data_IF_576677619449
#
_entry.id   IF_576677619449
#
_cell.length_a   1.000
_cell.length_b   1.000
_cell.length_c   1.000
_cell.angle_alpha   90.00
_cell.angle_beta   90.00
_cell.angle_gamma   90.00
#
_symmetry.space_group_name_H-M   'P 1'
#
loop_
_entity.id
_entity.type
_entity.pdbx_description
1 polymer ?
#
# COMPACT_ATOMS: atom_id res chain seq x y z
N UNK A 1 12.98 -63.38 5.01
CA UNK A 1 13.59 -62.32 5.91
C UNK A 1 14.59 -60.89 5.16
N UNK A 2 13.80 -60.04 4.87
CA UNK A 2 14.58 -58.75 4.81
C UNK A 2 13.19 -57.70 4.34
N UNK A 3 12.59 -57.46 4.34
CA UNK A 3 11.29 -56.02 3.71
C UNK A 3 11.72 -55.15 5.51
N UNK A 4 12.24 -54.29 5.69
CA UNK A 4 11.97 -52.84 6.34
C UNK A 4 13.87 -52.00 6.45
N UNK A 5 12.92 -50.59 6.29
CA UNK A 5 14.31 -50.28 6.46
C UNK A 5 14.88 -49.43 5.13
N UNK A 6 13.85 -48.50 4.45
CA UNK A 6 13.50 -48.12 2.88
C UNK A 6 12.69 -46.68 2.72
N UNK A 7 12.03 -47.03 3.89
CA UNK A 7 10.53 -45.88 4.03
C UNK A 7 10.69 -44.75 4.33
N UNK A 8 12.04 -44.65 5.51
CA UNK A 8 11.68 -43.35 6.71
C UNK A 8 13.02 -42.37 6.64
N UNK A 9 13.83 -42.75 5.56
CA UNK A 9 14.86 -41.72 5.09
C UNK A 9 14.25 -40.66 3.87
N UNK A 10 13.66 -40.65 3.33
CA UNK A 10 12.79 -39.84 2.33
C UNK A 10 11.51 -39.00 3.04
N UNK A 11 11.00 -39.17 3.71
CA UNK A 11 10.10 -38.52 4.43
C UNK A 11 10.73 -36.98 5.75
N UNK A 12 11.79 -37.47 5.81
CA UNK A 12 12.78 -36.15 6.95
C UNK A 12 13.41 -35.43 5.74
N UNK A 13 13.12 -34.95 4.32
CA UNK A 13 13.67 -34.20 4.17
C UNK A 13 12.19 -33.09 3.60
N UNK A 14 11.25 -33.43 3.85
CA UNK A 14 10.07 -32.48 3.59
C UNK A 14 9.15 -31.90 4.66
N UNK A 15 9.70 -31.57 5.75
CA UNK A 15 9.21 -30.67 6.56
C UNK A 15 10.03 -29.41 6.94
N UNK A 16 11.02 -28.90 6.95
CA UNK A 16 11.98 -27.77 7.11
C UNK A 16 12.06 -27.57 5.46
N UNK A 17 11.03 -26.84 4.50
CA UNK A 17 11.33 -25.97 3.57
C UNK A 17 10.98 -24.75 4.21
N UNK A 18 11.67 -24.10 5.29
CA UNK A 18 11.22 -23.00 5.53
C UNK A 18 10.92 -21.71 4.22
N UNK A 19 9.94 -21.43 4.16
CA UNK A 19 9.23 -20.79 3.41
C UNK A 19 9.93 -19.49 3.81
N UNK A 20 11.27 -19.22 3.40
CA UNK A 20 11.76 -17.78 3.63
C UNK A 20 10.86 -16.72 2.35
N UNK A 21 10.53 -16.34 3.19
CA UNK A 21 9.95 -14.84 3.12
C UNK A 21 11.54 -14.08 2.92
N UNK A 22 11.68 -14.16 1.65
CA UNK A 22 12.47 -13.19 1.68
C UNK A 22 12.14 -11.94 1.03
N UNK A 23 12.28 -10.87 2.10
CA UNK A 23 11.79 -9.34 1.86
C UNK A 23 12.59 -9.28 0.57
N UNK A 24 11.63 -8.54 0.00
CA UNK A 24 11.99 -8.01 -1.47
C UNK A 24 13.40 -7.05 -1.84
N UNK A 25 14.04 -6.76 -0.64
CA UNK A 25 15.18 -6.33 -0.94
C UNK A 25 15.37 -4.99 -1.44
N UNK A 26 13.80 -4.18 -1.27
CA UNK A 26 14.11 -2.79 -1.77
C UNK A 26 15.23 -1.94 -1.14
N UNK A 27 16.08 -1.47 -1.85
CA UNK A 27 17.38 -0.35 -1.59
C UNK A 27 16.92 0.79 -2.12
N UNK A 28 17.50 1.85 -1.63
CA UNK A 28 17.82 3.49 -1.97
C UNK A 28 19.47 3.81 -1.42
N UNK A 29 20.00 3.93 -2.63
CA UNK A 29 21.68 4.40 -2.58
C UNK A 29 21.88 5.69 -3.04
N UNK A 30 22.94 5.75 -2.94
CA UNK A 30 24.16 7.20 -3.45
C UNK A 30 22.84 8.38 -3.61
N UNK A 31 21.76 8.61 -2.81
CA UNK A 31 21.06 9.96 -2.19
C UNK A 31 22.11 10.94 -2.80
N UNK A 32 21.76 12.30 -3.44
CA UNK A 32 22.55 13.19 -3.60
C UNK A 32 21.51 14.36 -4.13
N UNK A 33 22.23 16.06 -3.85
CA UNK A 33 20.92 16.93 -4.35
C UNK A 33 22.17 17.20 -5.55
N UNK A 34 21.58 17.94 -6.87
CA UNK A 34 22.34 17.92 -7.98
C UNK A 34 21.34 19.30 -9.16
N UNK A 35 21.57 19.71 -9.81
CA UNK A 35 21.18 20.80 -10.78
C UNK A 35 20.12 21.65 -9.86
N UNK A 36 21.28 22.74 -8.82
CA UNK A 36 20.32 23.46 -8.15
C UNK A 36 20.18 24.61 -9.37
N UNK A 37 18.48 25.34 -8.75
CA UNK A 37 18.12 26.06 -9.66
C UNK A 37 17.76 27.59 -8.96
N UNK A 38 18.15 28.84 -8.66
CA UNK A 38 17.95 30.02 -7.36
C UNK A 38 17.16 30.67 -8.27
N UNK A 39 16.88 30.29 -9.57
CA UNK A 39 15.70 31.19 -10.49
C UNK A 39 14.63 30.51 -10.66
N UNK A 40 13.93 29.73 -9.92
CA UNK A 40 13.15 28.66 -10.75
C UNK A 40 12.92 27.76 -9.21
N UNK A 41 13.84 27.62 -8.16
CA UNK A 41 13.77 27.33 -6.93
C UNK A 41 13.55 25.55 -6.98
N UNK A 42 14.60 24.94 -7.79
CA UNK A 42 14.62 23.66 -7.26
C UNK A 42 15.70 23.06 -7.25
N UNK A 43 15.67 21.91 -6.90
CA UNK A 43 17.01 20.70 -6.70
C UNK A 43 16.39 19.67 -7.55
N UNK A 44 17.30 18.88 -8.16
CA UNK A 44 16.91 17.70 -8.76
C UNK A 44 17.99 16.46 -7.75
N UNK A 45 16.80 15.50 -6.82
CA UNK A 45 17.15 14.52 -5.74
C UNK A 45 17.12 13.18 -6.77
N UNK A 46 18.89 12.86 -6.57
CA UNK A 46 19.20 11.79 -7.41
C UNK A 46 19.60 10.90 -6.84
N UNK A 47 19.15 9.60 -6.78
CA UNK A 47 19.17 8.49 -5.96
C UNK A 47 19.41 7.03 -7.06
N UNK A 48 20.09 6.26 -6.50
CA UNK A 48 19.71 4.73 -7.17
C UNK A 48 18.16 3.87 -6.41
N UNK A 49 18.10 2.96 -6.83
CA UNK A 49 16.95 2.46 -6.45
C UNK A 49 16.89 0.71 -7.04
N UNK A 50 16.59 -0.11 -6.20
CA UNK A 50 16.41 -2.15 -6.34
C UNK A 50 15.69 -2.75 -5.87
N UNK A 51 15.17 -3.71 -6.19
CA UNK A 51 14.60 -5.00 -5.77
C UNK A 51 14.30 -5.99 -6.75
N UNK A 52 14.09 -6.88 -6.22
CA UNK A 52 14.30 -8.49 -6.48
C UNK A 52 13.54 -9.36 -7.26
N UNK A 53 11.95 -8.98 -7.17
CA UNK A 53 11.14 -9.79 -7.57
C UNK A 53 10.21 -8.22 -8.04
N UNK A 54 10.35 -7.35 -9.24
CA UNK A 54 10.00 -7.01 -10.06
C UNK A 54 8.78 -7.61 -10.86
N UNK A 55 7.84 -6.48 -11.57
CA UNK A 55 6.78 -7.20 -12.48
C UNK A 55 6.39 -6.34 -12.92
N UNK A 56 5.54 -6.49 -14.39
CA UNK A 56 5.20 -5.27 -14.87
C UNK A 56 3.70 -6.26 -15.96
N UNK A 57 2.40 -5.88 -15.73
CA UNK A 57 1.67 -6.69 -17.13
C UNK A 57 1.20 -5.97 -17.32
N UNK A 58 1.54 -5.48 -19.04
CA UNK A 58 1.07 -4.19 -20.13
C UNK A 58 -0.92 -4.74 -20.18
N UNK A 59 -0.84 -3.50 -20.45
CA UNK A 59 -2.67 -3.60 -21.43
C UNK A 59 -3.06 -2.76 -20.52
N UNK A 60 -3.10 -1.75 -19.82
CA UNK A 60 -3.80 -0.91 -19.10
C UNK A 60 -4.66 0.23 -20.12
N UNK A 61 -5.91 0.54 -19.46
CA UNK A 61 -6.47 -0.42 -18.73
C UNK A 61 -7.45 -1.21 -19.10
N UNK A 62 -6.96 -2.58 -18.07
CA UNK A 62 -7.85 -3.87 -18.14
C UNK A 62 -7.37 -4.30 -16.79
N UNK A 63 -8.28 -5.02 -16.15
CA UNK A 63 -8.56 -5.81 -14.85
C UNK A 63 -7.29 -6.82 -14.87
N UNK A 64 -6.49 -6.69 -15.52
CA UNK A 64 -5.50 -7.64 -15.46
C UNK A 64 -3.78 -7.22 -15.90
N UNK A 65 -4.43 -5.85 -15.65
CA UNK A 65 -2.89 -4.88 -15.97
C UNK A 65 -2.32 -4.66 -14.97
N UNK A 66 -1.91 -5.30 -14.09
CA UNK A 66 -1.05 -5.04 -12.67
C UNK A 66 0.07 -4.77 -12.96
N UNK A 67 1.19 -4.76 -11.96
CA UNK A 67 2.70 -4.49 -11.77
C UNK A 67 2.78 -4.06 -10.11
N UNK A 68 4.04 -3.95 -9.86
CA UNK A 68 4.73 -3.66 -8.70
C UNK A 68 5.75 -1.85 -9.03
N UNK A 69 5.48 -1.60 -8.40
CA UNK A 69 6.26 -0.28 -7.90
C UNK A 69 6.88 0.01 -6.79
N UNK A 70 7.88 1.04 -6.73
CA UNK A 70 8.47 1.56 -5.53
C UNK A 70 7.86 3.11 -5.58
N UNK A 71 6.92 3.40 -4.86
CA UNK A 71 6.33 4.40 -3.92
C UNK A 71 7.67 5.53 -3.28
N UNK A 72 8.23 6.27 -3.90
CA UNK A 72 9.39 7.12 -3.59
C UNK A 72 8.80 8.46 -3.11
N UNK A 73 9.58 9.05 -2.16
CA UNK A 73 8.99 10.15 -1.09
C UNK A 73 10.16 10.73 -0.52
N UNK A 74 10.08 11.98 -0.45
CA UNK A 74 11.62 12.76 0.48
C UNK A 74 11.16 13.51 1.41
N UNK A 75 11.76 13.38 2.65
CA UNK A 75 11.53 14.40 3.41
C UNK A 75 13.33 15.18 3.61
N UNK A 76 13.14 16.86 3.97
CA UNK A 76 14.04 17.61 4.05
C UNK A 76 14.12 18.14 5.55
N UNK A 77 15.41 18.39 6.20
CA UNK A 77 15.42 19.02 7.08
C UNK A 77 16.34 20.67 7.02
N UNK A 78 15.93 21.46 7.34
CA UNK A 78 16.89 22.98 7.20
C UNK A 78 17.83 23.22 8.43
N UNK A 79 19.10 23.44 8.11
CA UNK A 79 19.97 24.26 9.24
C UNK A 79 20.15 25.25 9.59
N UNK A 80 19.56 25.77 11.22
CA UNK A 80 19.70 27.33 11.38
C UNK A 80 19.89 27.69 12.85
N UNK A 81 20.95 28.48 13.32
CA UNK A 81 20.95 28.97 14.43
C UNK A 81 21.78 27.56 15.42
N UNK A 82 22.69 26.75 14.75
CA UNK A 82 22.94 25.28 15.40
C UNK A 82 22.38 24.09 15.57
N UNK A 83 20.99 24.75 15.15
CA UNK A 83 20.42 23.31 14.95
C UNK A 83 19.46 22.88 13.71
N UNK A 84 19.16 21.17 13.22
CA UNK A 84 18.69 21.26 12.18
C UNK A 84 16.40 21.37 12.85
N UNK A 85 15.93 21.78 12.20
CA UNK A 85 14.54 21.84 11.94
C UNK A 85 14.34 20.15 11.88
N UNK A 86 12.52 20.12 12.68
CA UNK A 86 11.70 19.05 11.89
C UNK A 86 11.95 18.67 10.57
N UNK A 87 11.96 17.51 10.35
CA UNK A 87 11.19 16.95 8.85
C UNK A 87 10.50 17.15 8.15
N UNK A 88 10.20 17.53 7.12
CA UNK A 88 8.95 18.03 6.67
C UNK A 88 9.25 16.98 5.18
N UNK A 89 7.71 16.84 4.49
CA UNK A 89 7.95 16.66 3.17
C UNK A 89 8.33 17.12 1.84
N UNK A 90 9.01 17.07 0.97
CA UNK A 90 9.54 17.37 -0.03
C UNK A 90 8.19 17.87 -0.96
N UNK A 91 7.70 18.63 -1.26
CA UNK A 91 7.16 19.43 -2.73
C UNK A 91 7.45 19.11 -4.05
N UNK A 92 7.26 18.02 -4.69
CA UNK A 92 7.67 17.51 -6.02
C UNK A 92 6.98 18.51 -7.23
N UNK A 93 7.84 18.70 -8.61
CA UNK A 93 7.17 18.80 -9.83
C UNK A 93 7.28 17.39 -10.29
N UNK A 94 5.77 17.27 -10.82
CA UNK A 94 6.00 15.93 -12.62
C UNK A 94 6.73 16.27 -13.41
N UNK A 95 7.35 17.22 -13.46
CA UNK A 95 8.32 18.04 -14.81
C UNK A 95 9.75 17.83 -14.43
N UNK A 96 10.62 17.49 -15.57
CA UNK A 96 11.89 17.52 -15.72
C UNK A 96 12.58 16.92 -14.78
N UNK A 97 12.06 15.24 -14.47
CA UNK A 97 12.58 14.48 -13.67
C UNK A 97 13.16 13.46 -14.75
N UNK A 98 13.93 12.35 -14.19
CA UNK A 98 14.65 11.31 -14.89
C UNK A 98 14.19 9.85 -14.61
N UNK A 99 13.59 9.08 -15.23
CA UNK A 99 13.48 8.17 -14.88
C UNK A 99 14.47 6.91 -15.48
N UNK A 100 14.93 5.98 -14.79
CA UNK A 100 15.97 4.94 -14.94
C UNK A 100 15.92 4.45 -16.72
N UNK A 101 16.70 3.88 -16.64
CA UNK A 101 16.78 3.25 -18.43
C UNK A 101 15.97 1.96 -17.78
N UNK A 102 14.97 1.64 -18.79
CA UNK A 102 13.70 0.02 -18.20
C UNK A 102 13.05 0.62 -17.70
N UNK A 103 12.67 1.83 -16.74
CA UNK A 103 11.88 2.38 -15.67
C UNK A 103 10.84 3.39 -16.33
N UNK A 104 9.62 3.84 -15.68
CA UNK A 104 9.20 4.94 -15.76
C UNK A 104 8.45 5.50 -14.21
N UNK A 105 7.96 6.99 -14.32
CA UNK A 105 7.40 7.33 -13.25
C UNK A 105 6.06 7.85 -13.61
N UNK A 106 5.45 7.95 -12.32
CA UNK A 106 4.21 8.79 -12.24
C UNK A 106 3.91 9.02 -11.06
N UNK A 107 3.81 10.70 -10.59
CA UNK A 107 3.65 11.25 -9.27
C UNK A 107 2.14 11.12 -8.75
N UNK A 108 2.27 10.40 -7.20
CA UNK A 108 1.29 11.20 -7.01
C UNK A 108 1.17 12.06 -5.88
N UNK A 109 -0.47 13.21 -6.76
CA UNK A 109 -1.29 14.00 -6.53
C UNK A 109 -1.99 13.99 -5.23
N UNK A 110 -1.79 15.37 -4.56
CA UNK A 110 -2.91 15.43 -3.91
C UNK A 110 -3.42 16.97 -3.85
N UNK A 111 -4.30 17.71 -4.73
CA UNK A 111 -4.64 19.18 -4.51
C UNK A 111 -3.86 19.93 -5.48
N UNK A 112 -3.26 19.11 -6.59
CA UNK A 112 -2.32 19.66 -7.94
C UNK A 112 -0.81 19.48 -6.85
N UNK A 113 -0.84 19.56 -5.91
CA UNK A 113 0.46 19.08 -4.85
C UNK A 113 1.19 17.62 -5.09
N UNK A 114 2.53 17.70 -5.56
CA UNK A 114 2.75 16.13 -5.78
C UNK A 114 4.01 15.72 -4.57
N UNK A 115 3.51 14.89 -4.04
CA UNK A 115 4.54 14.12 -2.54
C UNK A 115 5.18 13.17 -2.44
N UNK A 116 5.32 12.49 -4.02
CA UNK A 116 5.87 11.45 -3.95
C UNK A 116 5.69 10.84 -5.82
N UNK A 117 6.59 9.76 -6.08
CA UNK A 117 6.71 9.19 -7.31
C UNK A 117 6.57 7.76 -7.35
N UNK A 118 5.85 6.95 -7.86
CA UNK A 118 5.97 5.80 -8.19
C UNK A 118 7.13 5.14 -9.45
N UNK A 119 7.82 4.65 -9.04
CA UNK A 119 8.78 4.25 -10.23
C UNK A 119 8.54 2.73 -10.32
N UNK A 120 8.26 2.05 -11.66
CA UNK A 120 8.18 0.50 -12.26
C UNK A 120 8.54 1.10 -13.56
N UNK A 121 8.23 -0.77 -13.80
CA UNK A 121 9.17 -1.05 -15.37
C UNK A 121 8.49 -0.34 -16.22
N UNK A 122 8.89 0.37 -17.45
CA UNK A 122 8.16 0.58 -18.21
C UNK A 122 8.01 -0.41 -19.83
N UNK A 123 8.13 -1.75 -19.42
CA UNK A 123 7.86 -2.56 -20.27
C UNK A 123 7.75 -3.58 -19.94
N UNK A 124 6.48 -4.58 -20.30
CA UNK A 124 6.12 -6.13 -19.58
C UNK A 124 7.53 -6.93 -19.48
N UNK A 125 7.44 -7.81 -18.10
CA UNK A 125 8.10 -8.57 -17.79
C UNK A 125 8.27 -8.50 -16.36
N UNK A 126 9.57 -9.37 -15.77
CA UNK A 126 10.00 -9.48 -14.43
C UNK A 126 11.31 -10.27 -13.88
N UNK A 127 11.44 -10.18 -12.43
CA UNK A 127 12.97 -10.38 -12.12
C UNK A 127 13.11 -9.12 -11.16
N UNK A 128 14.44 -9.06 -10.97
CA UNK A 128 15.03 -8.05 -10.39
C UNK A 128 15.57 -6.81 -11.09
N UNK A 129 15.18 -5.66 -10.51
CA UNK A 129 15.84 -4.68 -11.45
C UNK A 129 16.46 -3.97 -9.97
N UNK A 130 17.62 -2.86 -10.73
CA UNK A 130 18.37 -2.28 -10.08
C UNK A 130 18.97 -1.04 -11.25
N UNK A 131 18.14 0.02 -10.80
CA UNK A 131 18.06 1.22 -11.47
C UNK A 131 19.05 2.43 -10.96
N UNK A 132 19.80 3.00 -12.04
CA UNK A 132 20.72 4.06 -11.50
C UNK A 132 20.55 5.50 -12.01
N UNK A 133 20.83 6.44 -11.01
CA UNK A 133 20.16 7.49 -11.65
C UNK A 133 18.79 8.44 -11.49
N UNK A 134 17.98 7.67 -10.52
CA UNK A 134 16.57 8.55 -10.76
C UNK A 134 16.86 9.92 -10.46
N UNK A 135 16.08 10.51 -11.10
CA UNK A 135 16.12 12.30 -10.35
C UNK A 135 14.24 12.47 -10.29
N UNK A 136 14.34 13.07 -9.21
CA UNK A 136 13.25 13.75 -8.96
C UNK A 136 13.20 15.19 -8.53
N UNK A 137 12.81 16.38 -9.20
CA UNK A 137 12.29 17.55 -8.95
C UNK A 137 11.88 18.00 -7.85
N UNK A 138 12.82 18.40 -6.33
CA UNK A 138 12.05 18.96 -5.78
C UNK A 138 11.75 20.74 -5.75
N UNK A 139 10.88 20.98 -5.82
CA UNK A 139 10.27 22.36 -5.70
C UNK A 139 10.26 23.06 -4.13
N UNK A 140 11.61 23.37 -3.58
CA UNK A 140 11.87 23.92 -2.72
C UNK A 140 11.13 24.92 -2.20
N UNK A 141 10.99 26.44 -3.36
CA UNK A 141 10.50 27.39 -3.40
C UNK A 141 8.60 27.61 -2.90
N UNK A 142 8.38 26.26 -3.19
CA UNK A 142 6.89 26.19 -2.91
C UNK A 142 6.58 25.31 -1.65
N UNK A 143 7.72 25.34 -0.44
CA UNK A 143 7.47 24.71 0.57
C UNK A 143 6.59 26.23 1.68
N UNK A 144 6.29 25.21 2.74
CA UNK A 144 5.42 26.45 3.73
C UNK A 144 5.83 26.35 5.09
N UNK A 145 7.30 27.21 5.61
CA UNK A 145 7.36 28.01 5.09
C UNK A 145 8.75 28.07 3.82
N UNK A 146 8.79 29.00 2.65
CA UNK A 146 9.57 28.40 1.49
C UNK A 146 11.03 28.36 2.19
N UNK A 147 12.07 27.74 1.55
CA UNK A 147 12.84 27.40 1.60
C UNK A 147 14.11 28.06 1.07
N UNK A 148 14.69 29.08 1.78
CA UNK A 148 15.85 29.54 0.86
C UNK A 148 17.11 29.30 0.32
N UNK A 149 17.57 30.05 -0.73
CA UNK A 149 18.35 29.66 -2.19
C UNK A 149 19.68 29.40 -1.14
N UNK A 150 19.94 30.31 0.03
CA UNK A 150 20.98 29.78 1.19
C UNK A 150 20.93 28.60 1.98
N UNK A 151 19.82 27.86 2.28
CA UNK A 151 19.39 27.42 3.37
C UNK A 151 20.58 26.00 2.90
N UNK A 152 20.99 25.83 4.20
CA UNK A 152 21.80 24.32 4.59
C UNK A 152 20.51 23.24 5.00
N UNK A 153 20.66 22.19 3.97
CA UNK A 153 19.78 21.33 3.80
C UNK A 153 20.29 19.42 3.86
N UNK A 154 19.53 18.60 4.69
CA UNK A 154 19.84 17.63 4.25
C UNK A 154 18.62 16.60 3.99
N UNK A 155 18.94 15.91 3.20
CA UNK A 155 17.50 14.78 3.00
C UNK A 155 17.96 13.72 3.69
N UNK A 156 16.48 13.01 3.62
CA UNK A 156 16.24 11.54 3.08
C UNK A 156 15.64 11.22 1.85
N UNK A 157 15.64 9.94 1.51
CA UNK A 157 14.52 9.39 0.01
C UNK A 157 14.16 8.08 0.97
N UNK A 158 12.98 8.10 0.99
CA UNK A 158 12.08 6.96 1.31
C UNK A 158 11.39 6.06 0.52
N UNK A 159 11.31 5.18 0.48
CA UNK A 159 10.63 3.96 -0.65
C UNK A 159 9.53 2.62 0.13
N UNK A 160 8.66 2.42 -0.44
CA UNK A 160 7.35 1.68 0.30
C UNK A 160 7.24 0.78 -1.67
N UNK A 161 7.55 -0.46 -1.48
CA UNK A 161 7.15 -1.04 -2.08
C UNK A 161 5.29 -1.72 -2.43
N UNK A 162 4.73 -1.45 -3.32
CA UNK A 162 3.05 -1.36 -3.77
C UNK A 162 2.92 -2.08 -5.04
N UNK A 163 1.81 -2.45 -4.90
CA UNK A 163 1.29 -2.60 -5.98
C UNK A 163 0.31 -1.86 -7.02
N UNK A 164 -0.11 -1.82 -8.60
CA UNK A 164 -0.73 -1.25 -8.81
C UNK A 164 -1.86 -2.33 -9.12
N UNK A 165 -3.01 -1.69 -8.47
CA UNK A 165 -4.67 -2.69 -8.75
C UNK A 165 -5.17 -1.97 -9.78
N UNK A 166 -5.69 -2.24 -11.10
CA UNK A 166 -6.57 -1.78 -11.94
C UNK A 166 -7.87 -1.65 -11.72
N UNK A 167 -8.33 -0.49 -11.97
CA UNK A 167 -10.09 -0.19 -11.49
C UNK A 167 -10.71 -1.82 -12.00
N UNK A 168 -11.84 -2.26 -11.50
CA UNK A 168 -12.69 -3.49 -11.62
C UNK A 168 -13.70 -2.98 -11.03
N UNK A 169 -14.61 -3.71 -11.21
CA UNK A 169 -15.82 -5.02 -10.72
C UNK A 169 -15.87 -5.47 -9.28
N UNK A 170 -16.63 -5.06 -8.21
CA UNK A 170 -16.58 -5.77 -6.91
C UNK A 170 -17.94 -7.00 -6.45
N UNK A 171 -17.69 -7.87 -5.95
CA UNK A 171 -18.88 -8.80 -5.49
C UNK A 171 -19.41 -8.31 -4.20
N UNK A 172 -20.56 -8.36 -3.62
CA UNK A 172 -21.30 -8.08 -2.66
C UNK A 172 -22.34 -9.69 -2.29
N UNK A 173 -21.98 -9.94 -1.41
CA UNK A 173 -21.73 -10.95 -0.57
C UNK A 173 -20.77 -11.29 0.19
N UNK A 174 -21.07 -12.28 0.60
CA UNK A 174 -19.65 -13.37 1.51
C UNK A 174 -19.42 -14.41 1.01
N UNK A 175 -20.54 -15.25 0.37
CA UNK A 175 -20.84 -16.94 -0.33
C UNK A 175 -21.07 -18.09 1.19
N UNK A 176 -21.05 -17.05 1.90
CA UNK A 176 -21.32 -18.12 3.39
C UNK A 176 -22.46 -19.01 3.56
N UNK A 177 -22.04 -20.20 3.98
CA UNK A 177 -23.26 -21.15 4.19
C UNK A 177 -23.93 -20.87 5.19
N UNK A 178 -25.25 -20.98 4.77
CA UNK A 178 -26.95 -20.94 5.94
C UNK A 178 -26.85 -21.92 7.01
N UNK A 179 -25.95 -23.05 6.75
CA UNK A 179 -26.20 -24.09 7.45
C UNK A 179 -25.54 -23.87 9.17
N UNK A 180 -26.16 -23.50 10.13
CA UNK A 180 -25.76 -23.25 11.60
C UNK A 180 -26.50 -22.61 12.22
N UNK A 181 -27.15 -22.56 13.31
CA UNK A 181 -27.85 -21.48 14.17
C UNK A 181 -27.24 -20.13 14.61
N UNK A 182 -26.54 -19.21 13.61
CA UNK A 182 -26.29 -18.09 13.77
C UNK A 182 -26.51 -17.07 12.77
N UNK A 183 -27.85 -16.29 13.08
CA UNK A 183 -28.07 -15.76 12.37
C UNK A 183 -27.42 -14.68 11.18
N UNK A 184 -27.17 -14.41 10.33
CA UNK A 184 -26.05 -13.29 9.69
C UNK A 184 -27.06 -12.90 8.43
N UNK A 185 -27.33 -11.93 8.33
CA UNK A 185 -28.25 -11.45 7.30
C UNK A 185 -26.80 -11.03 6.37
N UNK A 186 -26.97 -11.73 5.11
CA UNK A 186 -25.74 -11.31 3.80
C UNK A 186 -26.54 -11.10 2.74
N UNK A 187 -26.35 -10.33 1.56
CA UNK A 187 -26.03 -10.09 0.13
C UNK A 187 -26.22 -11.29 -0.09
N UNK A 188 -27.05 -11.55 -1.28
CA UNK A 188 -27.03 -12.89 -1.96
C UNK A 188 -27.72 -12.22 -3.36
N UNK A 189 -26.93 -12.96 -4.65
CA UNK A 189 -27.79 -12.93 -6.28
C UNK A 189 -29.71 -13.38 -5.77
N UNK A 190 -30.04 -12.66 -6.55
CA UNK A 190 -31.67 -12.59 -6.20
C UNK A 190 -32.04 -13.92 -7.38
N UNK A 191 -31.51 -14.30 -8.18
CA UNK A 191 -31.63 -16.16 -8.60
C UNK A 191 -31.10 -16.99 -7.74
N UNK A 192 -30.66 -16.87 -6.26
CA UNK A 192 -30.34 -17.78 -5.43
C UNK A 192 -31.10 -18.10 -4.61
N UNK A 193 -32.47 -18.26 -4.90
CA UNK A 193 -33.49 -18.57 -3.53
C UNK A 193 -33.22 -19.87 -2.95
N UNK A 194 -32.94 -20.69 -3.31
CA UNK A 194 -33.30 -21.65 -2.89
C UNK A 194 -31.80 -22.24 -2.09
N UNK A 195 -30.53 -21.74 -2.34
CA UNK A 195 -29.23 -21.83 -1.71
C UNK A 195 -29.09 -20.67 -1.57
N UNK A 196 -29.19 -19.50 -0.75
CA UNK A 196 -28.76 -17.84 -1.51
C UNK A 196 -26.96 -18.03 -0.91
N UNK A 197 -26.76 -17.93 -1.24
CA UNK A 197 -24.96 -18.07 -1.53
C UNK A 197 -24.23 -17.59 -2.33
N UNK A 198 -24.37 -17.17 -3.49
CA UNK A 198 -23.90 -16.53 -4.97
C UNK A 198 -23.71 -15.18 -4.47
N UNK A 199 -22.69 -14.66 -4.40
CA UNK A 199 -22.30 -13.14 -3.88
C UNK A 199 -22.69 -12.49 -5.65
N UNK A 200 -23.11 -11.63 -5.62
CA UNK A 200 -23.01 -10.81 -7.35
C UNK A 200 -21.88 -10.24 -7.36
N UNK A 201 -21.52 -10.12 -8.51
CA UNK A 201 -20.77 -9.08 -9.49
C UNK A 201 -21.37 -7.74 -9.62
N UNK A 202 -21.10 -6.66 -8.81
CA UNK A 202 -21.39 -5.39 -9.53
C UNK A 202 -19.96 -5.20 -10.39
N UNK A 203 -20.88 -4.94 -11.74
CA UNK A 203 -20.15 -4.21 -12.93
C UNK A 203 -20.26 -2.72 -13.40
N UNK A 204 -19.98 -2.05 -13.99
CA UNK A 204 -20.68 -0.64 -14.01
C UNK A 204 -21.74 -0.30 -15.01
N UNK A 205 -22.68 -1.32 -14.60
CA UNK A 205 -24.27 -1.21 -15.02
C UNK A 205 -24.74 -0.99 -13.10
N UNK A 206 -25.57 -0.05 -12.87
CA UNK A 206 -26.21 0.09 -11.37
C UNK A 206 -27.08 -0.94 -10.95
N UNK A 207 -26.63 -1.84 -10.20
CA UNK A 207 -27.84 -3.13 -9.70
C UNK A 207 -28.59 -2.46 -8.98
N UNK A 208 -29.91 -3.84 -9.54
CA UNK A 208 -31.01 -3.33 -8.38
C UNK A 208 -31.64 -4.02 -7.61
N UNK A 209 -31.92 -3.48 -6.61
CA UNK A 209 -32.47 -4.27 -4.91
C UNK A 209 -33.67 -5.34 -5.47
N UNK A 210 -33.55 -6.38 -5.66
CA UNK A 210 -34.85 -7.24 -5.53
C UNK A 210 -35.70 -7.18 -4.14
N UNK A 211 -37.29 -7.39 -4.05
CA UNK A 211 -37.80 -7.09 -3.03
C UNK A 211 -37.52 -8.84 -2.37
N UNK A 212 -38.27 -8.29 -1.09
CA UNK A 212 -38.29 -9.67 0.07
C UNK A 212 -38.51 -11.06 -0.73
N UNK A 213 -38.32 -12.25 -0.78
CA UNK A 213 -37.81 -13.32 -1.22
C UNK A 213 -39.34 -14.00 -1.00
N UNK A 214 -40.96 -13.83 -1.45
CA UNK A 214 -41.66 -14.62 -1.51
C UNK A 214 -42.74 -14.09 -2.68
N UNK A 215 -43.44 -14.85 -3.80
CA UNK A 215 -42.77 -16.04 -4.76
C UNK A 215 -42.72 -15.01 -6.00
N UNK A 216 -41.98 -13.56 -6.32
CA UNK A 216 -42.04 -13.60 -7.96
C UNK A 216 -40.21 -13.47 -7.84
N UNK A 217 -39.67 -14.29 -8.82
CA UNK A 217 -38.16 -14.65 -8.78
C UNK A 217 -37.46 -13.28 -9.13
N UNK A 218 -36.72 -12.94 -8.29
CA UNK A 218 -35.68 -11.83 -8.63
C UNK A 218 -34.91 -12.00 -9.79
N UNK A 219 -34.58 -11.00 -10.46
CA UNK A 219 -33.87 -11.61 -11.96
C UNK A 219 -32.30 -11.54 -11.34
N UNK A 220 -31.82 -12.52 -11.87
CA UNK A 220 -30.65 -13.22 -11.82
C UNK A 220 -29.67 -11.43 -12.05
N UNK A 221 -29.05 -11.32 -10.85
CA UNK A 221 -27.83 -10.06 -11.24
C UNK A 221 -28.63 -8.95 -10.06
N UNK A 222 -30.13 -9.16 -9.39
CA UNK A 222 -30.42 -8.40 -8.27
C UNK A 222 -30.04 -8.56 -7.34
N UNK A 223 -29.87 -7.82 -6.22
CA UNK A 223 -28.92 -7.80 -4.99
C UNK A 223 -30.94 -8.16 -3.84
N UNK A 224 -30.33 -9.16 -3.32
CA UNK A 224 -31.63 -9.24 -2.20
C UNK A 224 -30.51 -10.00 -0.82
N UNK A 225 -31.23 -9.63 0.15
CA UNK A 225 -30.51 -10.25 1.31
C UNK A 225 -31.69 -10.56 1.95
N UNK A 226 -31.40 -11.77 3.18
CA UNK A 226 -32.44 -12.12 4.36
C UNK A 226 -32.46 -11.54 5.54
N UNK A 227 -33.28 -11.15 6.27
CA UNK A 227 -32.98 -10.43 7.32
C UNK A 227 -33.38 -11.37 8.27
N UNK A 228 -32.14 -12.18 8.94
CA UNK A 228 -32.36 -13.13 10.14
C UNK A 228 -32.40 -12.79 11.51
N UNK A 229 -32.49 -11.60 11.67
CA UNK A 229 -31.70 -10.58 13.06
C UNK A 229 -32.92 -9.47 13.38
N UNK A 230 -32.88 -9.85 14.72
CA UNK A 230 -33.82 -8.30 15.37
C UNK A 230 -33.75 -6.72 14.44
N UNK A 231 -32.35 -6.23 13.80
CA UNK A 231 -31.75 -5.30 13.99
C UNK A 231 -31.61 -5.27 12.26
N UNK A 232 -32.16 -6.00 11.36
CA UNK A 232 -31.76 -5.85 10.30
C UNK A 232 -33.12 -5.00 9.57
N UNK A 233 -32.94 -4.07 8.49
CA UNK A 233 -34.11 -3.81 7.25
C UNK A 233 -34.03 -5.00 6.07
N UNK A 234 -35.48 -5.01 6.36
CA UNK A 234 -35.52 -5.52 5.23
C UNK A 234 -35.60 -5.48 3.39
N UNK A 235 -35.63 -6.29 3.02
CA UNK A 235 -35.58 -5.94 1.30
C UNK A 235 -36.17 -4.56 1.05
N UNK A 236 -36.04 -4.16 -0.44
CA UNK A 236 -37.27 -3.60 -0.52
C UNK A 236 -38.32 -3.88 -1.12
N UNK A 237 -39.90 -3.37 -0.54
CA UNK A 237 -40.88 -3.98 -1.08
C UNK A 237 -41.25 -4.09 -2.77
N UNK A 238 -40.65 -3.20 -3.50
CA UNK A 238 -40.53 -3.01 -4.90
C UNK A 238 -39.19 -3.30 -5.32
N UNK A 239 -39.07 -4.14 -6.53
CA UNK A 239 -37.67 -3.31 -7.48
C UNK A 239 -37.35 -2.58 -7.47
N UNK A 240 -36.47 -1.94 -6.86
CA UNK A 240 -35.59 -0.75 -6.55
C UNK A 240 -34.09 -0.56 -7.41
N UNK A 241 -34.00 0.24 -8.17
CA UNK A 241 -32.51 0.51 -8.93
C UNK A 241 -32.07 1.48 -7.49
N UNK A 242 -30.73 0.95 -7.72
CA UNK A 242 -29.75 1.83 -6.93
C UNK A 242 -29.76 2.81 -7.74
N UNK A 243 -29.84 4.13 -6.31
CA UNK A 243 -29.36 5.60 -7.09
C UNK A 243 -27.96 6.07 -7.46
N UNK A 244 -27.88 6.69 -8.91
CA UNK A 244 -26.49 6.93 -9.32
C UNK A 244 -25.22 7.03 -8.88
N UNK A 245 -25.13 7.43 -7.33
CA UNK A 245 -24.03 7.57 -6.98
C UNK A 245 -23.49 6.31 -6.20
N UNK A 246 -23.93 5.22 -6.37
CA UNK A 246 -23.68 3.67 -5.96
C UNK A 246 -23.12 3.51 -6.47
N UNK A 247 -21.51 3.12 -5.55
CA UNK A 247 -20.29 2.60 -6.43
C UNK A 247 -20.97 1.10 -7.32
N UNK A 248 -20.53 1.63 -8.93
CA UNK A 248 -20.23 0.20 -9.78
C UNK A 248 -19.39 -0.14 -9.78
N UNK A 249 -18.41 0.06 -9.45
CA UNK A 249 -16.49 -0.56 -9.57
C UNK A 249 -15.60 0.27 -8.51
N UNK A 250 -14.93 0.23 -8.13
CA UNK A 250 -13.75 1.04 -7.49
C UNK A 250 -12.28 1.18 -8.61
N UNK A 251 -11.92 2.95 -8.59
CA UNK A 251 -10.96 3.23 -8.99
C UNK A 251 -9.65 2.53 -9.26
N UNK A 252 -9.16 2.55 -10.06
CA UNK A 252 -7.39 2.16 -9.77
C UNK A 252 -6.97 2.99 -8.95
N UNK A 253 -5.71 1.72 -7.59
CA UNK A 253 -5.27 2.60 -6.83
C UNK A 253 -3.73 1.63 -6.66
N UNK A 254 -2.79 2.13 -5.67
CA UNK A 254 -1.99 1.08 -4.99
C UNK A 254 -1.81 0.87 -3.58
N UNK A 255 -1.75 -0.42 -3.59
CA UNK A 255 -2.16 -0.87 -1.95
C UNK A 255 -0.27 -1.31 -1.36
N UNK A 256 0.16 -1.11 -0.54
CA UNK A 256 1.34 -1.85 0.03
C UNK A 256 1.44 -3.49 -0.40
N UNK A 257 2.48 -3.40 -0.92
CA UNK A 257 2.83 -5.19 -1.36
C UNK A 257 3.58 -5.82 -0.89
N UNK A 258 3.76 -5.51 0.56
CA UNK A 258 3.77 -6.25 2.11
C UNK A 258 3.50 -5.42 3.07
N UNK A 259 3.64 -5.78 4.16
CA UNK A 259 3.26 -5.14 5.45
C UNK A 259 4.78 -4.39 5.82
N UNK A 260 4.49 -3.17 6.40
CA UNK A 260 5.31 -2.14 7.03
C UNK A 260 5.97 -3.02 8.00
N UNK A 261 7.87 -2.81 7.37
CA UNK A 261 9.06 -3.48 7.94
C UNK A 261 9.72 -2.68 9.52
N UNK A 262 10.41 -3.40 10.35
CA UNK A 262 10.58 -2.78 11.18
C UNK A 262 11.53 -1.73 10.91
N UNK A 263 12.66 -1.58 10.01
CA UNK A 263 13.18 -0.70 9.25
C UNK A 263 12.38 0.42 8.78
N UNK A 264 11.41 0.15 8.06
CA UNK A 264 10.39 0.88 7.89
C UNK A 264 10.07 1.80 8.56
N UNK A 265 9.29 1.20 10.00
CA UNK A 265 9.08 1.83 11.34
C UNK A 265 10.19 2.97 11.75
N UNK A 266 11.41 2.20 11.84
CA UNK A 266 12.45 2.97 12.97
C UNK A 266 12.72 4.37 12.38
N UNK A 267 13.02 4.36 10.72
CA UNK A 267 12.80 5.30 9.82
C UNK A 267 12.33 6.16 9.82
N UNK A 268 10.83 5.81 10.12
CA UNK A 268 9.77 6.96 10.51
C UNK A 268 9.78 7.49 11.94
N UNK A 269 10.04 6.89 13.18
CA UNK A 269 10.62 6.97 13.99
C UNK A 269 11.18 8.35 14.00
N UNK A 270 12.91 7.81 13.18
CA UNK A 270 13.90 8.96 13.41
C UNK A 270 13.66 10.29 12.31
N UNK A 271 12.13 10.58 11.99
CA UNK A 271 11.75 11.90 11.21
C UNK A 271 10.62 12.45 11.97
N UNK A 272 10.29 11.98 12.82
CA UNK A 272 9.00 12.79 13.56
C UNK A 272 9.43 13.59 14.64
N UNK A 273 8.65 14.58 15.75
CA UNK A 273 9.56 15.31 16.44
C UNK A 273 9.74 14.10 17.71
N UNK A 274 10.40 14.49 18.87
CA UNK A 274 10.70 13.28 20.22
C UNK A 274 9.74 13.49 20.90
N UNK A 275 8.57 13.99 20.99
CA UNK A 275 7.49 13.68 21.40
C UNK A 275 7.21 12.98 20.62
N UNK A 276 6.48 12.90 19.54
CA UNK A 276 5.97 12.06 18.70
C UNK A 276 6.32 10.79 18.70
N UNK A 277 7.88 10.72 18.49
CA UNK A 277 8.40 9.34 18.28
C UNK A 277 8.66 8.55 19.89
N UNK A 278 8.41 9.34 20.94
CA UNK A 278 9.33 8.45 22.00
C UNK A 278 7.71 8.44 22.72
N UNK A 279 6.77 9.14 22.63
CA UNK A 279 5.85 8.76 23.65
C UNK A 279 4.38 8.69 23.44
N UNK A 280 4.60 9.02 21.78
CA UNK A 280 3.33 8.49 21.05
C UNK A 280 3.12 7.74 20.38
N UNK A 281 4.41 7.22 19.36
CA UNK A 281 4.57 6.00 18.46
C UNK A 281 5.75 4.64 18.61
N UNK A 282 6.43 5.05 19.56
CA UNK A 282 7.90 4.07 20.04
C UNK A 282 6.66 3.08 21.04
N UNK A 283 6.26 1.64 20.68
CA UNK A 283 6.04 0.50 21.58
C UNK A 283 6.75 0.17 22.44
N UNK A 284 8.28 0.80 22.23
CA UNK A 284 9.27 0.10 23.27
C UNK A 284 9.03 -1.24 23.60
N UNK A 285 9.13 -2.21 22.80
CA UNK A 285 8.35 -3.66 22.64
C UNK A 285 10.64 -4.44 22.42
N UNK A 286 11.28 -3.98 22.89
CA UNK A 286 12.33 -4.81 22.54
C UNK A 286 12.63 -5.81 22.84
N UNK A 287 12.89 -7.06 22.51
CA UNK A 287 12.86 -8.45 22.82
C UNK A 287 11.30 -9.32 23.07
N UNK A 288 10.40 -8.40 22.84
CA UNK A 288 9.51 -9.51 23.16
C UNK A 288 8.50 -9.54 21.39
N UNK A 289 8.07 -10.47 21.52
CA UNK A 289 7.78 -11.31 20.25
C UNK A 289 7.89 -11.10 18.99
N UNK A 290 8.98 -11.01 18.85
CA UNK A 290 10.12 -10.87 17.84
C UNK A 290 10.11 -9.03 17.19
N UNK A 291 9.97 -8.29 18.17
CA UNK A 291 10.38 -7.37 18.04
C UNK A 291 11.50 -6.37 18.23
N UNK A 292 12.42 -5.75 17.46
CA UNK A 292 13.75 -5.63 17.69
C UNK A 292 14.10 -4.26 17.41
N UNK A 293 13.20 -3.38 17.00
CA UNK A 293 13.77 -1.65 17.42
C UNK A 293 14.06 -1.61 18.68
N UNK A 294 15.12 -0.41 18.93
CA UNK A 294 16.11 -0.40 19.90
C UNK A 294 16.56 1.00 19.82
N UNK A 295 16.81 1.91 20.84
CA UNK A 295 17.68 2.75 20.85
C UNK A 295 16.68 4.11 21.48
N UNK A 296 16.54 4.82 21.59
CA UNK A 296 16.63 6.41 21.63
C UNK A 296 16.77 7.47 20.92
N UNK A 297 15.13 8.27 20.49
CA UNK A 297 15.17 9.44 19.61
C UNK A 297 16.09 10.27 19.88
N UNK A 298 16.94 10.62 18.42
CA UNK A 298 16.95 10.30 16.99
C UNK A 298 17.40 9.18 16.25
N UNK A 299 17.66 8.56 17.19
CA UNK A 299 18.85 6.82 16.70
C UNK A 299 17.73 5.95 17.28
N UNK A 300 16.83 5.73 16.65
CA UNK A 300 16.12 4.20 16.42
C UNK A 300 16.82 2.87 15.32
N UNK A 301 16.85 2.27 15.86
CA UNK A 301 17.46 1.04 14.51
C UNK A 301 16.53 -0.16 15.26
N UNK A 302 16.30 -0.94 14.20
CA UNK A 302 16.30 -2.63 14.19
C UNK A 302 17.36 -4.03 13.24
N UNK A 303 17.81 -4.37 14.30
CA UNK A 303 18.21 -5.99 14.42
C UNK A 303 17.83 -6.63 13.51
N UNK A 304 16.63 -6.71 12.88
CA UNK A 304 15.71 -7.40 12.28
C UNK A 304 15.27 -6.59 11.13
N UNK A 305 15.85 -5.42 9.97
CA UNK A 305 14.85 -4.97 9.20
C UNK A 305 14.54 -5.04 8.66
N UNK A 306 14.04 -6.59 8.15
CA UNK A 306 13.44 -6.92 7.05
C UNK A 306 12.01 -7.30 7.57
N UNK A 307 12.00 -7.58 8.87
CA UNK A 307 10.73 -8.37 9.34
C UNK A 307 9.35 -7.70 9.41
N UNK A 308 8.44 -7.44 9.75
CA UNK A 308 7.19 -6.94 9.63
C UNK A 308 7.52 -6.25 11.30
N UNK A 309 6.54 -5.20 11.25
CA UNK A 309 6.71 -4.44 12.32
C UNK A 309 5.57 -4.75 13.08
N UNK A 310 5.73 -5.66 14.27
CA UNK A 310 4.43 -5.80 15.13
C UNK A 310 4.46 -5.10 15.78
N UNK A 311 3.03 -5.21 17.00
CA UNK A 311 2.90 -3.76 18.31
C UNK A 311 2.51 -2.37 17.62
N UNK A 312 2.02 -2.49 16.44
CA UNK A 312 1.53 -1.19 15.35
C UNK A 312 -0.07 -1.41 15.97
N UNK A 313 -0.17 0.17 16.82
CA UNK A 313 -1.90 0.02 16.89
C UNK A 313 -2.48 0.62 15.22
N UNK A 314 -3.69 0.44 15.28
CA UNK A 314 -4.35 1.20 14.57
C UNK A 314 -4.00 2.81 13.91
N UNK A 315 -4.09 3.43 15.10
CA UNK A 315 -3.28 4.59 15.34
C UNK A 315 -1.63 5.01 14.74
N UNK A 316 -1.18 3.66 15.01
CA UNK A 316 0.12 4.13 14.45
C UNK A 316 0.55 3.47 13.28
N UNK A 317 -0.46 2.61 12.29
CA UNK A 317 -0.53 2.76 11.27
C UNK A 317 -0.90 4.10 10.01
N UNK A 318 -1.95 4.30 10.40
CA UNK A 318 -2.69 5.93 10.23
C UNK A 318 -1.42 6.54 10.36
N UNK A 319 -0.76 6.84 10.98
CA UNK A 319 0.22 7.96 11.06
C UNK A 319 1.20 7.53 9.81
N UNK A 320 1.60 6.33 10.13
CA UNK A 320 2.97 5.73 9.20
C UNK A 320 2.50 6.03 7.40
N UNK A 321 1.07 5.80 6.86
CA UNK A 321 0.86 6.33 6.20
C UNK A 321 0.42 7.58 5.66
N UNK A 322 0.01 8.81 6.86
CA UNK A 322 0.39 9.89 6.48
C UNK A 322 1.77 10.66 6.43
N UNK A 323 2.73 9.62 7.13
CA UNK A 323 3.86 10.73 6.87
C UNK A 323 4.52 10.00 5.36
N UNK A 324 3.95 8.74 5.33
CA UNK A 324 4.59 8.20 3.83
C UNK A 324 3.77 9.34 2.84
N UNK A 325 2.48 10.18 3.05
CA UNK A 325 2.29 10.82 1.61
C UNK A 325 2.29 12.03 1.93
#
# INVERSE_FOLDING_TARGET
MKRRYYFLSALLFLVFAPKLCFANNLAVANVSLTNRDTVSHYYDIQFDISWANSWFISGAPSATANWDAAWVFVKYSTYSGGVWSDWKHCTLLNTGYTAPSGSQMSFGVTSSVYKGAFIYRSSAGSGPVNWTGAKIRWNYGAESPAVSDSAIIKIKVFAVEMVYIPTGNFYVGDGANRTGSGTNSHFFDAADILDPRDPILVTSTQPWLAPDPFPEAGTAGDITWVNESTYGGNPPAARTQLGASFPTGYNAFYIMKYEISQKQYADFLNTLTSTQASTYRYPNKNGDSRHTISGTYPNYSASRPDRACNWLSWPDQCAYADWAA
#
